data_IF_593528587915
#
_entry.id   IF_593528587915
#
_cell.length_a   1.000
_cell.length_b   1.000
_cell.length_c   1.000
_cell.angle_alpha   90.00
_cell.angle_beta   90.00
_cell.angle_gamma   90.00
#
_symmetry.space_group_name_H-M   'P 1'
#
loop_
_entity.id
_entity.type
_entity.pdbx_description
1 polymer ?
#
# COMPACT_ATOMS: atom_id res chain seq x y z
N UNK A 1 8.33 -3.14 9.40
CA UNK A 1 8.58 -2.11 8.80
C UNK A 1 8.42 -2.57 7.23
N UNK A 2 7.82 -1.76 6.26
CA UNK A 2 8.12 -1.76 4.61
C UNK A 2 7.72 -0.87 4.35
N UNK A 3 8.71 -0.56 2.97
CA UNK A 3 8.55 0.62 1.90
C UNK A 3 8.48 -0.01 0.60
N UNK A 4 7.22 0.55 -0.15
CA UNK A 4 7.00 -0.06 -1.36
C UNK A 4 7.42 1.49 -2.48
N UNK A 5 8.13 1.18 -3.44
CA UNK A 5 7.89 1.94 -4.79
C UNK A 5 7.18 1.21 -5.64
N UNK A 6 6.45 2.09 -6.26
CA UNK A 6 5.43 1.74 -7.66
C UNK A 6 6.05 2.15 -8.85
N UNK A 7 5.94 1.26 -9.84
CA UNK A 7 6.48 1.40 -10.81
C UNK A 7 5.06 1.16 -11.79
N UNK A 8 5.18 2.21 -13.04
CA UNK A 8 3.83 1.98 -14.32
C UNK A 8 2.32 2.80 -13.66
N UNK A 9 1.38 1.70 -14.14
CA UNK A 9 0.05 2.84 -13.89
C UNK A 9 -0.48 2.73 -12.62
N UNK A 10 -1.06 4.09 -12.21
CA UNK A 10 -1.09 4.51 -10.66
C UNK A 10 -2.63 3.56 -10.01
N UNK A 11 -2.61 3.28 -9.15
CA UNK A 11 -3.32 3.02 -7.83
C UNK A 11 -3.30 3.05 -6.83
N UNK A 12 -4.73 3.30 -6.08
CA UNK A 12 -4.91 3.59 -4.98
C UNK A 12 -4.04 2.66 -4.02
N UNK A 13 -3.73 2.84 -2.60
CA UNK A 13 -3.19 1.71 -1.79
C UNK A 13 -4.39 2.12 -0.74
N UNK A 14 -5.20 1.02 -0.41
CA UNK A 14 -6.16 1.34 0.64
C UNK A 14 -5.67 0.51 2.00
N UNK A 15 -5.77 1.42 2.81
CA UNK A 15 -5.69 0.98 4.66
C UNK A 15 -6.69 1.19 5.77
N UNK A 16 -7.36 0.13 6.57
CA UNK A 16 -8.47 -0.22 6.92
C UNK A 16 -8.07 -0.45 8.08
N UNK A 17 -8.61 -0.24 9.75
CA UNK A 17 -8.16 -0.93 10.76
C UNK A 17 -8.37 -1.80 10.83
N UNK A 18 -7.55 -2.76 11.26
CA UNK A 18 -7.84 -4.45 11.80
C UNK A 18 -9.26 -4.38 13.11
N UNK A 19 -8.84 -3.62 13.63
CA UNK A 19 -9.80 -3.48 14.71
C UNK A 19 -11.29 -3.43 14.31
N UNK A 20 -11.78 -2.82 13.00
CA UNK A 20 -12.58 -2.55 12.34
C UNK A 20 -13.23 -0.95 12.57
N UNK A 21 -14.14 -0.51 11.86
CA UNK A 21 -14.23 0.95 11.66
C UNK A 21 -14.46 1.67 10.05
N UNK A 22 -15.37 2.18 10.16
CA UNK A 22 -15.53 3.24 8.73
C UNK A 22 -15.13 3.61 7.70
N UNK A 23 -13.80 3.97 8.54
CA UNK A 23 -12.93 4.92 7.47
C UNK A 23 -11.67 3.85 6.98
N UNK A 24 -12.14 3.77 5.58
CA UNK A 24 -10.71 3.35 4.76
C UNK A 24 -9.97 4.79 4.37
N UNK A 25 -8.66 5.06 4.43
CA UNK A 25 -7.85 5.64 4.00
C UNK A 25 -7.52 5.12 2.85
N UNK A 26 -7.34 5.99 1.43
CA UNK A 26 -6.78 5.61 0.49
C UNK A 26 -5.75 6.76 -0.44
N UNK A 27 -4.20 6.10 -0.31
CA UNK A 27 -2.80 6.75 -0.67
C UNK A 27 -3.38 6.76 -2.44
N UNK A 28 -3.16 7.41 -3.40
CA UNK A 28 -2.43 7.40 -4.84
C UNK A 28 -1.09 6.88 -4.63
N UNK A 29 -1.02 6.05 -5.54
CA UNK A 29 0.28 5.90 -5.66
C UNK A 29 0.61 5.88 -7.47
N UNK A 30 1.72 7.09 -7.84
CA UNK A 30 1.80 7.16 -9.16
C UNK A 30 2.85 6.23 -9.86
N UNK A 31 3.44 6.51 -10.91
CA UNK A 31 5.18 5.91 -10.72
C UNK A 31 6.03 6.36 -10.13
N UNK A 32 6.83 5.98 -9.98
CA UNK A 32 7.66 6.57 -8.78
C UNK A 32 7.62 7.02 -7.25
N UNK A 33 6.55 6.82 -7.01
CA UNK A 33 5.81 7.15 -5.66
C UNK A 33 6.41 5.92 -4.97
N UNK A 34 7.05 6.04 -3.55
CA UNK A 34 7.08 5.23 -2.06
C UNK A 34 6.49 5.74 -0.98
N UNK A 35 5.89 4.32 -0.49
CA UNK A 35 5.18 4.67 0.39
C UNK A 35 5.79 3.73 1.77
N UNK A 36 5.83 4.41 2.88
CA UNK A 36 6.45 3.45 3.59
C UNK A 36 5.53 3.14 4.88
N UNK A 37 5.23 1.91 5.18
CA UNK A 37 4.74 1.84 6.60
C UNK A 37 5.30 1.49 7.66
N UNK A 38 5.54 2.20 8.46
CA UNK A 38 6.32 2.14 9.49
C UNK A 38 5.61 2.01 11.15
N UNK A 39 6.17 1.32 12.15
CA UNK A 39 5.39 1.13 13.38
C UNK A 39 4.38 0.25 13.48
N UNK A 40 3.22 0.44 13.78
CA UNK A 40 2.04 -0.05 14.51
C UNK A 40 1.15 -0.75 13.36
N UNK A 41 1.42 -0.19 11.87
CA UNK A 41 0.78 -0.21 11.01
C UNK A 41 0.67 -1.42 10.30
N UNK A 42 1.97 -2.23 10.16
CA UNK A 42 1.76 -3.46 9.58
C UNK A 42 0.92 -4.44 10.40
N UNK A 43 0.62 -3.87 11.88
CA UNK A 43 0.02 -4.98 13.14
C UNK A 43 -1.34 -4.36 13.17
N UNK A 44 -2.25 -3.09 12.76
CA UNK A 44 -2.95 -2.66 13.36
C UNK A 44 -3.74 -2.48 12.24
N UNK A 45 -3.06 -2.31 10.92
CA UNK A 45 -4.01 -1.88 9.44
C UNK A 45 -3.65 -3.18 8.52
N UNK A 46 -4.77 -2.97 7.55
CA UNK A 46 -4.92 -4.26 6.27
C UNK A 46 -4.63 -3.02 5.42
N UNK A 47 -3.59 -3.51 4.42
CA UNK A 47 -3.33 -2.96 3.42
C UNK A 47 -3.73 -3.84 1.77
N UNK A 48 -4.27 -3.23 1.09
CA UNK A 48 -4.56 -3.29 -0.19
C UNK A 48 -4.88 -2.77 -1.45
N UNK A 49 -4.31 -3.46 -2.74
CA UNK A 49 -4.65 -2.82 -3.87
C UNK A 49 -6.01 -3.26 -4.22
N UNK A 50 -6.84 -2.56 -4.46
CA UNK A 50 -8.19 -3.01 -4.85
C UNK A 50 -8.42 -3.02 -6.14
N UNK A 51 -9.00 -4.47 -6.35
CA UNK A 51 -9.58 -4.57 -8.39
C UNK A 51 -10.38 -3.06 -8.75
N UNK A 52 -10.22 -3.08 -9.85
CA UNK A 52 -10.83 -2.07 -10.65
C UNK A 52 -11.41 -2.58 -11.53
N UNK A 53 -12.60 -1.94 -12.08
CA UNK A 53 -13.19 -2.63 -13.48
C UNK A 53 -12.76 -1.78 -14.66
N UNK A 54 -12.50 -0.64 -14.03
CA UNK A 54 -11.78 0.70 -15.33
C UNK A 54 -10.38 0.08 -15.89
N UNK A 55 -10.18 -0.29 -17.35
CA UNK A 55 -9.28 -0.79 -17.92
C UNK A 55 -7.96 -0.12 -17.34
N UNK A 56 -6.97 -0.26 -17.16
CA UNK A 56 -5.58 -0.03 -16.39
C UNK A 56 -4.64 -0.37 -17.07
N UNK A 57 -3.65 0.35 -16.89
CA UNK A 57 -2.29 -0.32 -17.43
C UNK A 57 -1.27 -0.98 -16.52
N UNK A 58 -0.67 -1.61 -17.04
CA UNK A 58 0.24 -2.50 -15.92
C UNK A 58 1.28 -1.68 -14.56
N UNK A 59 1.48 -2.64 -13.29
CA UNK A 59 1.80 -1.96 -12.48
C UNK A 59 3.00 -3.10 -11.77
N UNK A 60 3.87 -2.94 -11.13
CA UNK A 60 5.08 -3.40 -10.70
C UNK A 60 5.28 -2.74 -9.22
N UNK A 61 5.05 -3.76 -8.24
CA UNK A 61 5.35 -2.99 -6.97
C UNK A 61 6.36 -3.56 -6.29
N UNK A 62 7.31 -2.73 -5.90
CA UNK A 62 8.58 -3.41 -5.19
C UNK A 62 8.57 -3.30 -3.66
N UNK A 63 8.69 -4.01 -3.30
CA UNK A 63 8.80 -4.09 -1.46
C UNK A 63 10.07 -4.34 -1.38
N UNK A 64 10.52 -3.30 -0.37
CA UNK A 64 11.53 -3.22 1.01
C UNK A 64 11.36 -4.19 2.23
N UNK A 65 11.63 -4.66 2.57
CA UNK A 65 11.48 -4.88 4.26
C UNK A 65 12.66 -4.86 4.92
N UNK A 66 13.32 -4.63 5.97
CA UNK A 66 14.15 -3.97 6.67
C UNK A 66 14.82 -5.88 7.21
N UNK A 67 16.05 -6.33 7.27
CA UNK A 67 16.49 -7.38 7.94
C UNK A 67 16.80 -6.97 9.40
N UNK A 68 16.42 -8.03 10.32
CA UNK A 68 16.14 -7.89 11.63
C UNK A 68 15.48 -6.60 12.55
N UNK A 69 14.44 -6.03 11.79
CA UNK A 69 13.41 -5.02 12.58
C UNK A 69 11.88 -5.99 13.26
N UNK A 70 11.64 -6.00 14.13
CA UNK A 70 10.66 -6.94 14.58
C UNK A 70 9.05 -6.08 14.84
#
# INVERSE_FOLDING_TARGET
MVAILSVGSPRHLSLRPRAGGHETVRFPQGHGDLIVMGGSCQRTWEHAILKTAKPVGPRISIQFRPFNVA
#
